data_IF_871304607174
#
_entry.id   IF_871304607174
#
_cell.length_a   1.000
_cell.length_b   1.000
_cell.length_c   1.000
_cell.angle_alpha   90.00
_cell.angle_beta   90.00
_cell.angle_gamma   90.00
#
_symmetry.space_group_name_H-M   'P 1'
#
loop_
_entity.id
_entity.type
_entity.pdbx_description
1 polymer ?
#
# COMPACT_ATOMS: atom_id res chain seq x y z
N UNK A 1 -77.68 -27.00 -0.10
CA UNK A 1 -76.26 -27.47 0.02
C UNK A 1 -75.69 -26.35 -0.53
N UNK A 2 -75.22 -24.83 0.89
CA UNK A 2 -74.70 -23.66 0.28
C UNK A 2 -73.41 -23.66 1.08
N UNK A 3 -71.64 -23.87 0.07
CA UNK A 3 -70.80 -23.80 0.45
C UNK A 3 -70.64 -22.24 0.67
N UNK A 4 -69.78 -21.87 1.94
CA UNK A 4 -69.25 -20.77 2.00
C UNK A 4 -67.81 -20.49 1.77
N UNK A 5 -67.97 -19.84 0.83
CA UNK A 5 -65.79 -19.77 0.83
C UNK A 5 -65.42 -18.98 2.16
N UNK A 6 -64.38 -18.74 2.23
CA UNK A 6 -63.85 -17.67 3.63
C UNK A 6 -62.25 -17.31 2.71
N UNK A 7 -62.00 -16.60 3.02
CA UNK A 7 -61.70 -15.41 2.11
C UNK A 7 -60.45 -14.88 3.19
N UNK A 8 -59.26 -15.69 3.46
CA UNK A 8 -58.02 -15.60 4.06
C UNK A 8 -57.56 -14.53 3.97
N UNK A 9 -57.60 -13.26 4.54
CA UNK A 9 -56.76 -12.18 4.16
C UNK A 9 -55.32 -11.97 4.81
N UNK A 10 -54.83 -12.47 4.12
CA UNK A 10 -52.60 -12.26 4.34
C UNK A 10 -52.19 -10.81 4.44
N UNK A 11 -52.04 -10.38 5.65
CA UNK A 11 -51.50 -8.85 5.92
C UNK A 11 -50.21 -8.92 5.52
N UNK A 12 -49.38 -7.80 4.71
CA UNK A 12 -48.61 -7.92 4.45
C UNK A 12 -47.66 -7.08 5.68
N UNK A 13 -47.11 -7.14 6.74
CA UNK A 13 -46.17 -6.64 7.53
C UNK A 13 -45.03 -5.99 6.73
N UNK A 14 -45.10 -4.67 6.16
CA UNK A 14 -44.02 -4.08 5.33
C UNK A 14 -42.80 -3.67 6.82
N UNK A 15 -42.02 -4.28 7.04
CA UNK A 15 -40.79 -4.16 7.76
C UNK A 15 -39.84 -3.03 7.28
N UNK A 16 -40.05 -1.96 7.55
CA UNK A 16 -39.39 -0.54 7.34
C UNK A 16 -38.40 -0.63 8.59
N UNK A 17 -37.03 -1.19 7.29
CA UNK A 17 -35.63 -0.87 7.83
C UNK A 17 -35.32 0.68 8.41
N UNK A 18 -35.39 0.70 9.53
CA UNK A 18 -35.36 2.36 10.04
C UNK A 18 -33.29 2.18 10.07
N UNK A 19 -32.93 2.93 8.86
CA UNK A 19 -31.48 3.20 8.78
C UNK A 19 -31.18 4.44 9.76
N UNK A 20 -30.65 3.84 10.94
CA UNK A 20 -30.24 4.96 11.92
C UNK A 20 -29.03 5.40 11.21
N UNK A 21 -29.22 7.19 11.20
CA UNK A 21 -28.19 8.16 10.60
C UNK A 21 -26.52 7.71 11.47
N UNK A 22 -25.96 7.14 10.51
CA UNK A 22 -24.55 7.26 11.17
C UNK A 22 -23.77 8.94 11.80
N UNK A 23 -23.90 8.86 13.20
CA UNK A 23 -23.59 9.65 14.09
C UNK A 23 -22.48 9.70 13.32
N UNK A 24 -22.17 11.34 12.56
CA UNK A 24 -20.53 11.74 12.19
C UNK A 24 -20.22 12.31 13.85
N UNK A 25 -18.98 11.19 13.73
CA UNK A 25 -17.97 11.30 15.10
C UNK A 25 -17.52 12.25 14.92
N UNK A 26 -17.64 13.44 15.96
CA UNK A 26 -16.38 14.60 15.80
C UNK A 26 -15.02 14.89 15.72
N UNK A 27 -14.43 14.35 14.72
CA UNK A 27 -13.21 14.30 14.96
C UNK A 27 -12.39 15.39 15.05
N UNK A 28 -11.55 14.32 16.16
CA UNK A 28 -10.21 15.53 16.95
C UNK A 28 -9.60 16.53 15.78
N UNK A 29 -9.90 18.02 16.11
CA UNK A 29 -9.59 19.11 15.59
C UNK A 29 -7.83 19.68 16.30
N UNK A 30 -6.72 19.64 14.96
CA UNK A 30 -5.25 19.72 15.61
C UNK A 30 -4.93 20.88 15.46
N UNK A 31 -5.61 22.18 14.94
CA UNK A 31 -5.92 23.13 15.26
C UNK A 31 -4.92 24.31 14.14
N UNK A 32 -4.57 23.25 12.82
CA UNK A 32 -3.85 24.10 12.02
C UNK A 32 -2.50 23.74 12.39
N UNK A 33 -2.23 23.32 13.35
CA UNK A 33 -1.00 22.07 13.75
C UNK A 33 -0.31 22.04 11.88
N UNK A 34 1.09 22.01 11.82
CA UNK A 34 2.09 21.91 10.86
C UNK A 34 2.70 20.45 11.54
N UNK A 35 2.50 19.46 10.21
CA UNK A 35 2.53 18.19 10.17
C UNK A 35 3.67 17.71 9.24
N UNK A 36 5.04 17.49 9.73
CA UNK A 36 6.34 17.20 8.96
C UNK A 36 6.08 15.45 8.46
N UNK A 37 5.69 14.81 7.14
CA UNK A 37 5.83 13.96 6.24
C UNK A 37 6.95 13.42 5.83
N UNK A 38 7.23 12.41 6.00
CA UNK A 38 8.35 11.97 5.24
C UNK A 38 8.12 10.46 4.50
N UNK A 39 8.45 10.72 3.28
CA UNK A 39 8.11 9.63 2.31
C UNK A 39 9.44 9.79 0.94
N UNK A 40 9.89 8.39 0.01
CA UNK A 40 10.69 8.12 -0.77
C UNK A 40 10.49 8.46 -2.05
N UNK A 41 8.94 8.80 -2.60
CA UNK A 41 8.64 8.84 -3.91
C UNK A 41 8.75 7.61 -4.78
N UNK A 42 8.72 6.84 -4.67
CA UNK A 42 8.87 5.58 -5.08
C UNK A 42 8.66 4.49 -5.47
N UNK A 43 7.12 4.55 -5.15
CA UNK A 43 6.45 3.80 -5.19
C UNK A 43 5.06 3.63 -6.05
N UNK A 44 5.37 4.12 -7.35
CA UNK A 44 3.78 4.01 -7.62
C UNK A 44 3.02 2.73 -7.81
N UNK A 45 1.72 3.11 -7.69
CA UNK A 45 0.83 4.79 -7.79
C UNK A 45 0.20 5.00 -6.07
N UNK A 46 1.52 4.50 -5.12
CA UNK A 46 0.86 4.91 -4.03
C UNK A 46 1.76 6.91 -3.74
N UNK A 47 2.97 6.47 -4.24
CA UNK A 47 3.73 7.45 -4.38
C UNK A 47 4.83 7.43 -4.98
N UNK A 48 4.82 9.20 -5.61
CA UNK A 48 5.80 8.87 -7.07
C UNK A 48 6.38 10.19 -7.53
N UNK A 49 6.80 10.57 -8.55
CA UNK A 49 6.95 11.97 -9.49
C UNK A 49 6.52 11.47 -10.68
N UNK A 50 5.49 12.48 -10.35
CA UNK A 50 5.19 12.30 -12.31
C UNK A 50 5.76 12.87 -13.45
N UNK A 51 5.67 12.78 -14.52
CA UNK A 51 6.39 13.12 -15.99
C UNK A 51 6.68 14.70 -16.09
N UNK A 52 5.77 15.70 -14.88
CA UNK A 52 6.11 16.99 -14.43
C UNK A 52 7.31 17.13 -12.97
N UNK A 53 7.38 16.28 -12.61
CA UNK A 53 8.32 16.01 -11.02
C UNK A 53 8.00 16.30 -10.30
N UNK A 54 6.62 16.29 -10.50
CA UNK A 54 5.35 16.97 -9.05
C UNK A 54 5.21 15.57 -8.95
N UNK A 55 5.17 15.54 -6.92
CA UNK A 55 4.82 14.44 -6.41
C UNK A 55 3.27 14.49 -6.26
N UNK A 56 2.88 12.93 -6.16
CA UNK A 56 1.30 12.65 -6.66
C UNK A 56 1.69 10.99 -6.33
N UNK A 57 0.38 10.58 -5.90
CA UNK A 57 0.19 9.28 -5.58
C UNK A 57 -1.54 9.20 -4.57
N UNK A 58 -1.42 8.09 -4.45
CA UNK A 58 -2.85 7.47 -3.65
C UNK A 58 -2.52 7.93 -2.37
N UNK A 59 -1.28 7.81 -1.81
CA UNK A 59 -1.18 8.41 0.09
C UNK A 59 -1.04 9.83 0.12
N UNK A 60 -1.00 10.89 -0.79
CA UNK A 60 -0.71 12.20 -1.10
C UNK A 60 -2.04 12.50 -1.22
N UNK A 61 -3.16 12.26 -1.82
CA UNK A 61 -4.65 12.28 -1.98
C UNK A 61 -4.95 12.07 -0.63
N UNK A 62 -4.59 10.93 0.20
CA UNK A 62 -4.92 10.27 1.67
C UNK A 62 -4.90 11.08 2.15
N UNK A 63 -3.41 11.41 2.57
CA UNK A 63 -2.80 12.35 3.44
C UNK A 63 -3.49 13.79 3.31
N UNK A 64 -3.93 14.35 2.03
CA UNK A 64 -4.89 15.41 1.92
C UNK A 64 -6.20 15.30 2.55
N UNK A 65 -6.71 14.23 2.56
CA UNK A 65 -8.26 13.98 3.08
C UNK A 65 -8.08 13.69 4.55
N UNK A 66 -6.90 13.19 5.47
CA UNK A 66 -6.84 13.46 6.04
C UNK A 66 -6.38 14.64 7.20
N UNK A 67 -5.01 15.38 6.37
CA UNK A 67 -5.20 16.80 6.64
C UNK A 67 -6.34 17.70 6.80
N UNK A 68 -7.25 17.71 6.04
CA UNK A 68 -8.10 18.51 5.66
C UNK A 68 -9.84 17.79 6.82
N UNK A 69 -9.89 16.76 7.33
CA UNK A 69 -10.70 16.56 8.49
C UNK A 69 -10.27 16.67 10.00
N UNK A 70 -9.05 17.03 9.90
CA UNK A 70 -7.97 16.76 11.21
C UNK A 70 -7.57 18.27 11.87
N UNK A 71 -8.14 19.40 10.37
CA UNK A 71 -7.40 20.58 10.33
C UNK A 71 -6.26 20.65 10.71
N UNK A 72 -5.20 20.20 10.05
CA UNK A 72 -3.68 20.67 9.90
C UNK A 72 -2.93 20.41 8.29
N UNK A 73 -1.65 21.30 8.76
CA UNK A 73 -1.45 21.30 7.45
C UNK A 73 -0.05 20.45 7.25
N UNK A 74 0.18 20.01 6.42
CA UNK A 74 1.18 19.23 5.64
C UNK A 74 2.88 19.68 4.99
N UNK A 75 3.70 19.59 5.64
CA UNK A 75 5.17 19.55 4.79
C UNK A 75 5.57 18.14 4.60
N UNK A 76 6.02 18.10 2.98
CA UNK A 76 6.33 17.20 2.81
C UNK A 76 8.14 16.86 2.62
N UNK A 77 8.65 15.84 3.30
CA UNK A 77 10.44 15.75 2.93
C UNK A 77 10.46 14.08 2.79
N UNK A 78 11.72 14.69 1.27
CA UNK A 78 11.78 13.58 0.92
C UNK A 78 12.67 12.92 1.25
N UNK A 79 12.81 11.49 2.00
CA UNK A 79 14.46 10.48 1.97
C UNK A 79 14.63 8.95 1.79
N UNK A 80 16.04 8.55 1.39
CA UNK A 80 15.68 6.99 1.30
C UNK A 80 15.43 5.86 2.22
N UNK A 81 14.27 5.10 1.63
CA UNK A 81 14.09 4.03 2.45
C UNK A 81 14.49 3.79 3.72
N UNK A 82 16.17 3.51 3.87
CA UNK A 82 16.89 2.94 4.94
C UNK A 82 17.33 4.17 5.93
N UNK A 83 16.90 5.26 5.53
CA UNK A 83 17.10 6.92 6.80
C UNK A 83 15.67 6.12 7.33
N UNK A 84 14.69 6.07 6.61
CA UNK A 84 13.05 6.73 6.80
C UNK A 84 12.58 6.04 8.67
N UNK A 85 12.71 5.15 8.82
CA UNK A 85 12.66 4.21 10.37
C UNK A 85 12.99 4.88 11.02
N UNK A 86 14.71 4.98 11.20
CA UNK A 86 15.08 5.74 12.20
C UNK A 86 15.11 7.16 12.44
N UNK A 87 15.23 7.87 11.48
CA UNK A 87 14.65 9.25 11.12
C UNK A 87 13.07 9.34 12.09
N UNK A 88 12.21 9.26 11.68
CA UNK A 88 11.35 9.31 12.46
C UNK A 88 11.01 8.46 13.85
N UNK A 89 11.64 7.85 13.79
CA UNK A 89 11.96 6.62 15.32
C UNK A 89 12.74 7.83 15.95
N UNK A 90 13.33 8.41 15.71
CA UNK A 90 14.13 9.84 16.72
C UNK A 90 13.22 11.15 16.53
N UNK A 91 12.22 11.07 16.16
CA UNK A 91 11.39 12.19 16.05
C UNK A 91 11.92 13.32 15.47
N UNK A 92 12.75 13.12 14.03
CA UNK A 92 13.14 14.26 13.34
C UNK A 92 12.02 14.62 12.24
N UNK A 93 10.49 13.66 12.38
CA UNK A 93 9.57 14.06 11.53
C UNK A 93 8.63 13.11 12.24
N UNK A 94 6.96 13.80 12.20
CA UNK A 94 5.99 13.32 12.80
C UNK A 94 5.31 12.44 12.47
N UNK A 95 5.37 12.11 10.81
CA UNK A 95 4.68 10.74 10.23
C UNK A 95 5.69 10.61 9.07
N UNK A 96 6.12 9.14 8.98
CA UNK A 96 6.77 8.69 7.39
C UNK A 96 5.17 8.10 7.01
N UNK A 97 5.46 8.02 5.57
CA UNK A 97 4.82 7.40 4.28
C UNK A 97 5.24 6.75 3.29
N UNK A 98 4.90 5.30 2.55
CA UNK A 98 5.78 5.21 1.32
C UNK A 98 5.41 3.72 1.54
N UNK A 99 3.94 3.51 1.67
CA UNK A 99 3.78 1.56 1.25
C UNK A 99 3.90 0.93 2.92
N UNK A 100 4.23 1.44 4.05
CA UNK A 100 4.97 0.34 5.22
C UNK A 100 3.91 -0.02 5.25
N UNK A 101 4.56 -1.48 5.56
CA UNK A 101 4.00 -3.22 6.16
C UNK A 101 4.19 -2.76 7.51
N UNK A 102 2.98 -2.37 7.91
CA UNK A 102 2.75 -3.33 9.47
C UNK A 102 3.58 -4.62 9.81
N UNK A 103 4.44 -4.37 10.72
CA UNK A 103 5.44 -5.10 11.45
C UNK A 103 5.47 -5.56 12.78
N UNK A 104 5.80 -6.41 13.43
CA UNK A 104 6.42 -5.77 14.51
C UNK A 104 7.61 -5.87 15.15
N UNK A 105 8.58 -6.45 14.00
CA UNK A 105 10.49 -5.92 14.41
C UNK A 105 10.27 -4.55 14.41
N UNK A 106 9.12 -3.45 13.28
CA UNK A 106 9.04 -2.42 13.16
C UNK A 106 8.56 -1.56 14.51
N UNK A 107 7.45 -1.89 14.78
CA UNK A 107 6.11 -1.75 15.96
C UNK A 107 7.71 -1.62 17.25
N UNK A 108 8.94 -2.40 17.24
CA UNK A 108 9.65 -2.27 18.52
C UNK A 108 10.49 -0.54 18.10
N UNK A 109 10.51 0.05 17.10
CA UNK A 109 11.19 1.63 16.90
C UNK A 109 10.09 2.50 16.64
N UNK A 110 9.19 2.03 16.21
CA UNK A 110 8.22 3.52 15.46
C UNK A 110 6.51 2.75 15.89
N UNK A 111 5.34 3.59 16.41
CA UNK A 111 3.97 3.47 16.38
C UNK A 111 3.58 3.11 14.74
N UNK A 112 2.57 2.57 14.58
CA UNK A 112 1.76 2.64 13.59
C UNK A 112 0.33 2.99 13.93
N UNK A 113 0.21 3.75 12.56
CA UNK A 113 -1.62 3.75 12.42
C UNK A 113 -2.12 2.84 12.01
N UNK A 114 -3.58 2.15 12.57
CA UNK A 114 -3.87 1.62 12.18
C UNK A 114 -3.79 1.24 10.07
N UNK A 115 -4.15 0.08 9.92
CA UNK A 115 -3.95 -0.21 8.62
C UNK A 115 -5.42 0.59 7.34
N UNK A 116 -4.18 1.52 6.88
CA UNK A 116 -5.22 2.02 5.35
C UNK A 116 -5.47 1.53 4.15
N UNK A 117 -4.48 0.75 4.36
CA UNK A 117 -4.65 -0.66 2.74
C UNK A 117 -4.31 -1.82 3.03
N UNK A 118 -4.55 -3.57 2.23
CA UNK A 118 -4.28 -4.23 2.37
C UNK A 118 -3.84 -5.05 1.04
N UNK A 119 -2.63 -5.31 0.71
CA UNK A 119 -2.12 -5.58 -0.15
C UNK A 119 -1.50 -6.95 -0.60
N UNK A 120 -1.36 -7.92 -1.72
CA UNK A 120 -0.83 -8.76 -1.67
C UNK A 120 0.95 -8.89 -2.13
N UNK A 121 1.54 -9.92 -1.75
CA UNK A 121 2.81 -9.68 -2.35
C UNK A 121 2.82 -10.78 -3.90
N UNK A 122 3.32 -10.10 -4.69
CA UNK A 122 3.67 -10.44 -5.87
C UNK A 122 5.04 -10.95 -6.88
N UNK A 123 4.87 -11.67 -7.80
CA UNK A 123 5.94 -11.71 -8.36
C UNK A 123 6.40 -10.78 -9.75
N UNK A 124 6.60 -9.85 -10.29
CA UNK A 124 7.05 -9.05 -11.30
C UNK A 124 8.05 -9.51 -12.12
N UNK A 125 7.83 -9.60 -13.41
CA UNK A 125 8.78 -10.33 -14.01
C UNK A 125 8.68 -9.60 -15.38
N UNK A 126 9.61 -9.99 -16.55
CA UNK A 126 8.90 -9.19 -17.91
C UNK A 126 8.44 -10.17 -18.58
N UNK A 127 7.64 -8.66 -19.65
CA UNK A 127 6.41 -9.48 -20.70
C UNK A 127 7.38 -11.32 -20.94
N UNK A 128 8.06 -11.07 -21.65
CA UNK A 128 8.92 -12.20 -22.33
C UNK A 128 9.18 -13.30 -21.47
N UNK A 129 9.46 -13.04 -20.28
CA UNK A 129 9.61 -14.33 -19.26
C UNK A 129 8.88 -15.42 -19.89
N UNK A 130 9.72 -16.81 -19.68
CA UNK A 130 9.35 -18.22 -20.31
C UNK A 130 10.11 -19.20 -18.80
N UNK A 131 11.10 -18.70 -18.76
CA UNK A 131 11.94 -19.32 -17.67
C UNK A 131 11.44 -20.01 -16.65
N UNK A 132 10.90 -19.33 -16.11
CA UNK A 132 9.74 -19.65 -14.90
C UNK A 132 8.58 -19.17 -14.67
N UNK A 133 7.14 -19.64 -13.97
CA UNK A 133 6.18 -19.05 -14.09
C UNK A 133 5.74 -18.91 -12.32
N UNK A 134 6.84 -19.31 -11.45
CA UNK A 134 6.40 -19.56 -10.35
C UNK A 134 7.42 -19.56 -9.12
N UNK A 135 7.44 -19.27 -7.96
CA UNK A 135 9.10 -19.28 -7.42
C UNK A 135 9.47 -20.29 -6.59
N UNK A 136 8.97 -21.99 -7.08
CA UNK A 136 9.48 -22.65 -7.19
C UNK A 136 11.21 -22.95 -8.53
N UNK A 137 9.81 -22.80 -9.21
CA UNK A 137 10.60 -22.74 -10.81
C UNK A 137 11.95 -22.01 -10.72
N UNK A 138 11.47 -20.67 -10.43
CA UNK A 138 12.66 -19.13 -9.84
C UNK A 138 14.01 -19.66 -8.94
N UNK A 139 13.71 -20.47 -7.67
CA UNK A 139 14.35 -20.66 -6.76
C UNK A 139 15.20 -21.88 -7.16
N UNK A 140 14.94 -22.91 -8.16
CA UNK A 140 15.09 -24.18 -8.73
C UNK A 140 16.33 -23.89 -10.29
N UNK A 141 16.34 -22.48 -10.42
CA UNK A 141 17.13 -22.02 -11.85
C UNK A 141 18.36 -20.50 -11.10
N UNK A 142 19.67 -21.63 -10.73
CA UNK A 142 20.75 -20.74 -10.28
C UNK A 142 20.58 -19.57 -11.14
N UNK A 143 21.08 -19.82 -11.91
CA UNK A 143 21.46 -18.76 -13.17
C UNK A 143 20.34 -17.23 -13.28
N UNK A 144 18.98 -17.21 -12.44
CA UNK A 144 18.20 -16.28 -12.40
C UNK A 144 18.41 -14.94 -11.21
N UNK A 145 18.38 -14.10 -11.38
CA UNK A 145 18.48 -13.16 -10.27
C UNK A 145 17.46 -12.30 -10.19
N UNK A 146 16.98 -11.84 -8.93
CA UNK A 146 16.39 -11.26 -8.00
C UNK A 146 16.87 -9.36 -7.58
N UNK A 147 16.03 -8.61 -8.40
CA UNK A 147 16.07 -7.09 -7.32
C UNK A 147 15.51 -6.90 -6.66
N UNK A 148 16.59 -6.30 -5.13
CA UNK A 148 15.33 -6.02 -4.03
C UNK A 148 16.18 -4.66 -3.27
N UNK A 149 15.25 -3.82 -2.60
CA UNK A 149 15.76 -2.91 -1.42
C UNK A 149 15.57 -3.58 -0.38
N UNK A 150 17.01 -2.85 0.56
CA UNK A 150 17.56 -3.27 1.66
C UNK A 150 16.57 -3.41 2.60
N UNK A 151 16.28 -4.27 3.84
CA UNK A 151 14.95 -3.84 4.83
C UNK A 151 14.08 -4.01 4.64
N UNK A 152 13.29 -3.73 3.17
CA UNK A 152 11.78 -3.68 2.32
C UNK A 152 11.59 -5.22 3.12
N UNK A 153 9.79 -5.37 3.20
CA UNK A 153 8.82 -6.56 3.58
C UNK A 153 9.41 -7.42 1.90
N UNK A 154 9.13 -6.91 0.71
CA UNK A 154 9.99 -7.92 -0.64
C UNK A 154 11.48 -8.78 -0.32
N UNK A 155 12.12 -7.71 0.10
CA UNK A 155 13.41 -8.07 0.23
C UNK A 155 13.44 -9.42 1.22
N UNK A 156 12.53 -9.28 2.00
CA UNK A 156 12.77 -10.80 3.60
C UNK A 156 11.95 -11.44 2.66
N UNK A 157 10.87 -11.18 1.80
CA UNK A 157 10.07 -12.32 1.18
C UNK A 157 10.53 -13.20 0.06
N UNK A 158 11.75 -12.31 -0.78
CA UNK A 158 12.31 -12.98 -1.64
C UNK A 158 13.37 -14.10 -0.76
N UNK A 159 14.01 -13.28 0.38
CA UNK A 159 15.33 -14.46 0.88
C UNK A 159 14.60 -15.29 1.64
N UNK A 160 13.40 -15.46 2.56
CA UNK A 160 12.98 -16.58 3.56
C UNK A 160 11.96 -17.26 2.62
N UNK A 161 11.58 -17.13 1.72
CA UNK A 161 9.98 -17.64 0.84
C UNK A 161 10.38 -17.91 -0.30
N UNK A 162 11.22 -17.19 -1.01
CA UNK A 162 11.50 -17.53 -2.44
C UNK A 162 12.76 -18.23 -2.34
N UNK A 163 13.66 -18.19 -1.76
CA UNK A 163 14.99 -18.30 -1.52
C UNK A 163 15.50 -19.55 -0.38
N UNK A 164 16.99 -19.72 -0.39
CA UNK A 164 17.18 -20.36 0.62
C UNK A 164 17.12 -19.64 1.92
N UNK A 165 16.81 -18.56 2.14
CA UNK A 165 17.35 -17.79 3.46
C UNK A 165 18.32 -17.37 3.83
N UNK A 166 19.41 -17.22 2.81
CA UNK A 166 20.60 -16.18 2.93
C UNK A 166 20.17 -14.95 2.57
N UNK A 167 20.45 -14.07 4.06
CA UNK A 167 20.08 -12.69 3.02
C UNK A 167 21.29 -12.23 2.23
N UNK A 168 22.53 -12.43 2.23
CA UNK A 168 23.65 -12.79 1.77
C UNK A 168 23.88 -13.75 0.09
N UNK A 169 22.45 -13.86 -0.47
CA UNK A 169 22.46 -14.65 -1.23
C UNK A 169 23.10 -14.16 -2.81
N UNK A 170 24.04 -14.64 -3.58
CA UNK A 170 24.74 -13.49 -4.94
C UNK A 170 23.61 -13.90 -5.99
N UNK A 171 22.28 -14.04 -5.93
CA UNK A 171 21.27 -13.93 -6.46
C UNK A 171 20.37 -12.90 -6.18
N UNK A 172 20.46 -12.04 -5.24
CA UNK A 172 19.45 -10.88 -4.92
C UNK A 172 20.32 -9.70 -4.97
N UNK A 173 20.26 -8.65 -5.91
CA UNK A 173 20.76 -7.69 -6.43
C UNK A 173 20.06 -6.86 -5.49
N UNK A 174 21.23 -5.77 -4.73
CA UNK A 174 20.51 -4.68 -4.19
C UNK A 174 20.50 -3.51 -4.74
N UNK A 175 19.23 -2.88 -4.44
CA UNK A 175 19.15 -1.69 -5.46
C UNK A 175 18.78 -0.55 -4.28
N UNK A 176 19.26 0.90 -4.07
CA UNK A 176 19.02 1.91 -3.32
C UNK A 176 17.31 2.31 -3.29
N UNK A 177 16.64 2.33 -4.47
CA UNK A 177 15.13 2.83 -4.59
C UNK A 177 14.53 1.26 -5.08
N UNK A 178 13.35 1.05 -4.95
CA UNK A 178 12.67 0.13 -5.61
C UNK A 178 12.66 0.67 -7.24
N UNK A 179 12.30 1.58 -7.58
CA UNK A 179 12.25 1.91 -8.85
C UNK A 179 13.75 1.30 -9.89
N UNK A 180 14.51 1.48 -9.20
CA UNK A 180 15.73 1.15 -9.91
C UNK A 180 15.84 -0.34 -10.18
N UNK A 181 15.16 -1.16 -9.06
CA UNK A 181 15.05 -2.46 -9.02
C UNK A 181 13.83 -2.93 -10.25
N UNK A 182 13.11 -1.94 -10.20
CA UNK A 182 12.08 -2.42 -11.74
C UNK A 182 12.90 -1.95 -12.97
N UNK A 183 13.71 -0.56 -12.93
CA UNK A 183 14.79 -0.75 -14.51
C UNK A 183 15.49 -1.35 -14.48
N UNK A 184 16.19 -2.05 -13.30
CA UNK A 184 17.20 -3.22 -13.75
C UNK A 184 16.23 -4.71 -14.56
N UNK A 185 15.13 -4.66 -13.98
CA UNK A 185 14.08 -6.06 -14.84
C UNK A 185 13.96 -5.63 -16.17
N UNK A 186 13.48 -4.47 -16.32
CA UNK A 186 13.48 -3.94 -17.63
C UNK A 186 14.79 -4.02 -18.66
N UNK A 187 15.68 -3.34 -18.01
CA UNK A 187 16.78 -3.81 -18.81
C UNK A 187 17.55 -5.32 -18.78
N UNK A 188 16.76 -6.04 -18.11
CA UNK A 188 16.97 -7.66 -18.30
C UNK A 188 18.68 -8.14 -16.90
N UNK A 189 18.51 -7.16 -16.21
CA UNK A 189 20.12 -7.10 -15.10
C UNK A 189 19.39 -8.27 -14.40
N UNK A 190 18.49 -8.01 -14.52
CA UNK A 190 17.51 -9.18 -13.00
C UNK A 190 16.39 -9.60 -13.80
N UNK A 191 15.71 -10.76 -13.10
CA UNK A 191 14.45 -11.72 -13.29
C UNK A 191 13.19 -11.26 -12.97
N UNK A 192 13.69 -11.30 -11.87
CA UNK A 192 12.55 -11.40 -10.80
C UNK A 192 12.36 -9.61 -9.63
N UNK A 193 11.39 -9.09 -9.72
CA UNK A 193 10.96 -8.03 -8.59
C UNK A 193 9.85 -8.79 -7.54
N UNK A 194 10.00 -8.27 -6.57
CA UNK A 194 8.98 -8.72 -5.56
C UNK A 194 8.20 -7.37 -4.93
N UNK A 195 6.90 -7.49 -5.19
CA UNK A 195 6.59 -6.16 -4.77
C UNK A 195 4.92 -6.48 -4.19
N UNK A 196 4.34 -5.23 -3.28
CA UNK A 196 3.02 -5.73 -3.46
C UNK A 196 2.29 -5.39 -4.60
N UNK A 197 0.94 -5.97 -4.60
CA UNK A 197 0.21 -6.36 -5.75
C UNK A 197 -0.28 -5.04 -6.41
N UNK A 198 -0.82 -3.90 -5.48
CA UNK A 198 -1.14 -2.45 -6.11
C UNK A 198 0.06 -1.91 -6.89
N UNK A 199 1.75 -1.76 -6.42
CA UNK A 199 3.13 -1.16 -7.06
C UNK A 199 2.80 -2.66 -8.36
N UNK A 200 2.92 -3.37 -8.30
CA UNK A 200 2.98 -4.32 -9.34
C UNK A 200 2.35 -4.07 -10.25
N UNK A 201 0.70 -4.05 -9.99
CA UNK A 201 0.10 -3.47 -11.41
C UNK A 201 0.14 -2.50 -12.18
N UNK A 202 0.45 -1.03 -11.26
CA UNK A 202 0.92 0.23 -11.77
C UNK A 202 2.02 0.22 -12.88
N UNK A 203 2.84 -0.93 -12.03
CA UNK A 203 4.45 -1.08 -13.09
C UNK A 203 3.60 -1.61 -14.57
N UNK A 204 3.29 -2.94 -13.99
CA UNK A 204 2.03 -3.73 -15.36
C UNK A 204 1.64 -2.59 -16.09
N UNK A 205 0.61 -1.60 -16.10
CA UNK A 205 -0.25 -1.03 -16.44
C UNK A 205 0.32 -0.08 -17.69
N UNK A 206 1.47 0.25 -16.96
CA UNK A 206 2.93 1.02 -17.21
C UNK A 206 3.64 0.39 -18.49
N UNK A 207 3.34 -0.43 -19.00
CA UNK A 207 4.63 -1.24 -19.47
C UNK A 207 4.70 -1.50 -20.84
N UNK A 208 3.26 -1.72 -21.18
CA UNK A 208 2.47 -1.50 -22.66
C UNK A 208 2.96 -3.09 -22.75
N UNK A 209 2.40 -3.92 -22.09
CA UNK A 209 2.90 -5.73 -21.71
C UNK A 209 4.58 -5.70 -21.87
N UNK A 210 5.13 -4.84 -21.26
CA UNK A 210 7.03 -5.28 -20.67
C UNK A 210 6.98 -6.07 -19.47
N UNK A 211 6.08 -5.75 -18.95
CA UNK A 211 6.12 -6.37 -17.84
C UNK A 211 5.07 -7.33 -17.47
N UNK A 212 4.71 -8.18 -16.64
CA UNK A 212 3.73 -9.16 -16.41
C UNK A 212 3.59 -9.60 -14.42
N UNK A 213 2.73 -9.80 -14.16
CA UNK A 213 2.78 -10.65 -12.59
C UNK A 213 2.35 -12.11 -13.36
N UNK A 214 3.20 -12.91 -12.16
CA UNK A 214 3.30 -14.51 -12.48
C UNK A 214 2.97 -15.03 -11.05
N UNK A 215 2.71 -16.43 -11.20
CA UNK A 215 2.75 -17.07 -10.24
C UNK A 215 1.89 -16.93 -8.88
N UNK A 216 1.81 -17.42 -8.02
CA UNK A 216 0.92 -17.22 -7.26
C UNK A 216 1.47 -16.09 -5.90
N UNK A 217 0.25 -15.61 -5.26
CA UNK A 217 0.51 -14.42 -4.24
C UNK A 217 1.24 -15.42 -3.11
N UNK A 218 2.41 -14.69 -2.77
CA UNK A 218 3.15 -14.88 -1.94
C UNK A 218 2.91 -14.74 -0.23
N UNK A 219 1.64 -13.93 0.02
CA UNK A 219 1.25 -13.52 1.27
C UNK A 219 0.43 -12.30 1.26
N UNK A 220 0.12 -11.56 2.35
CA UNK A 220 -0.58 -10.42 2.61
C UNK A 220 -0.20 -9.43 3.72
N UNK A 221 0.17 -8.04 3.32
CA UNK A 221 0.78 -7.13 3.67
C UNK A 221 -0.68 -5.83 4.40
N UNK A 222 -0.24 -5.29 5.48
CA UNK A 222 -1.19 -3.96 6.10
C UNK A 222 -0.40 -3.14 5.64
N UNK A 223 -0.63 -2.01 4.87
CA UNK A 223 -0.09 -0.67 5.04
C UNK A 223 -0.07 0.30 6.44
N UNK A 224 0.72 0.80 7.06
CA UNK A 224 0.12 2.31 7.73
C UNK A 224 1.04 3.27 8.12
N UNK A 225 0.99 4.30 8.58
CA UNK A 225 1.59 4.99 8.57
C UNK A 225 2.58 5.01 9.57
N UNK A 226 3.68 5.56 10.02
CA UNK A 226 4.46 5.46 11.25
C UNK A 226 4.79 6.73 11.95
N UNK A 227 4.82 6.77 12.91
CA UNK A 227 5.20 7.94 14.04
C UNK A 227 6.15 7.12 14.78
N UNK A 228 6.88 8.47 15.94
CA UNK A 228 7.86 8.39 16.87
C UNK A 228 6.70 7.62 17.89
N UNK A 229 7.51 7.06 18.83
CA UNK A 229 7.03 6.31 19.79
C UNK A 229 6.11 7.34 21.04
N UNK A 230 5.12 7.20 21.14
CA UNK A 230 4.07 7.72 22.16
C UNK A 230 3.68 9.03 21.26
N UNK A 231 4.15 9.17 19.78
CA UNK A 231 2.91 10.45 19.16
C UNK A 231 1.40 10.25 19.56
N UNK A 232 0.72 11.51 19.77
CA UNK A 232 -0.24 12.40 19.83
C UNK A 232 -1.15 12.37 18.49
N UNK A 233 -0.30 12.12 17.51
CA UNK A 233 -0.93 11.78 16.39
C UNK A 233 -1.72 10.72 15.45
N UNK A 234 -1.41 9.30 16.21
CA UNK A 234 -2.01 7.78 16.01
C UNK A 234 -3.21 7.94 16.40
N UNK A 235 -3.73 8.27 17.20
CA UNK A 235 -5.37 8.02 17.88
C UNK A 235 -5.95 8.85 17.04
N UNK A 236 -5.67 10.39 16.85
CA UNK A 236 -6.74 11.50 16.06
C UNK A 236 -6.18 10.91 14.50
N UNK A 237 -5.32 10.15 13.83
CA UNK A 237 -5.19 9.87 12.13
C UNK A 237 -5.98 8.76 12.19
N UNK A 238 -6.35 7.67 12.99
CA UNK A 238 -6.88 6.51 13.41
C UNK A 238 -8.41 6.75 12.98
N UNK A 239 -8.55 7.37 14.21
CA UNK A 239 -10.17 7.86 14.26
C UNK A 239 -10.43 8.33 12.50
N UNK A 240 -9.48 9.40 12.06
CA UNK A 240 -9.87 10.20 10.26
C UNK A 240 -10.04 8.66 9.27
N UNK A 241 -9.08 7.68 9.63
CA UNK A 241 -9.07 6.53 8.91
C UNK A 241 -10.24 6.29 8.81
N UNK A 242 -10.83 5.72 10.14
CA UNK A 242 -12.33 5.16 10.14
C UNK A 242 -13.21 5.46 9.52
N UNK A 243 -13.37 6.84 9.83
CA UNK A 243 -14.30 7.94 9.12
C UNK A 243 -14.65 7.77 7.05
N UNK A 244 -12.74 7.68 6.88
CA UNK A 244 -12.48 7.73 5.69
C UNK A 244 -12.91 6.41 4.88
N UNK A 245 -13.00 5.14 5.68
CA UNK A 245 -13.23 4.04 4.88
C UNK A 245 -15.13 3.89 5.22
N UNK A 246 -16.16 4.74 6.19
CA UNK A 246 -16.87 4.26 6.61
C UNK A 246 -17.25 5.37 5.77
N UNK A 247 -17.13 6.33 5.20
CA UNK A 247 -17.82 7.35 3.96
C UNK A 247 -17.42 6.98 2.81
N UNK A 248 -17.02 5.87 2.34
CA UNK A 248 -16.27 5.42 1.02
C UNK A 248 -15.35 6.49 0.07
N UNK A 249 -14.84 7.52 1.11
CA UNK A 249 -13.79 8.06 0.24
C UNK A 249 -12.45 7.34 -0.12
N UNK A 250 -11.98 6.50 1.11
CA UNK A 250 -10.87 5.17 0.14
C UNK A 250 -11.44 4.36 -1.21
N UNK A 251 -12.87 4.21 -1.09
CA UNK A 251 -12.96 3.94 -2.36
C UNK A 251 -12.71 4.68 -3.21
N UNK A 252 -13.43 5.31 -3.76
CA UNK A 252 -12.89 6.50 -4.57
C UNK A 252 -11.64 7.09 -4.80
N UNK A 253 -10.87 7.43 -3.97
CA UNK A 253 -9.37 7.30 -3.89
C UNK A 253 -8.81 6.06 -4.93
N UNK A 254 -9.03 4.95 -4.32
CA UNK A 254 -9.00 3.32 -4.95
C UNK A 254 -9.20 3.92 -6.32
N UNK A 255 -10.37 3.92 -6.68
CA UNK A 255 -11.06 4.33 -8.35
C UNK A 255 -10.16 5.02 -8.66
N UNK A 256 -10.01 6.11 -8.35
CA UNK A 256 -8.94 7.41 -9.05
C UNK A 256 -7.84 6.77 -9.48
N UNK A 257 -6.72 5.90 -8.32
CA UNK A 257 -5.39 6.07 -8.71
C UNK A 257 -4.84 4.11 -9.43
N UNK A 258 -5.87 3.78 -8.96
CA UNK A 258 -5.92 1.87 -9.67
C UNK A 258 -6.67 1.77 -10.09
N UNK A 259 -7.83 2.25 -10.84
CA UNK A 259 -8.81 2.14 -12.07
C UNK A 259 -8.50 2.57 -12.95
N UNK A 260 -8.83 4.56 -12.63
CA UNK A 260 -8.24 5.48 -13.78
C UNK A 260 -7.32 6.33 -14.16
N UNK A 261 -6.59 6.27 -13.23
CA UNK A 261 -5.12 6.65 -13.39
C UNK A 261 -4.45 6.01 -14.28
N UNK A 262 -3.41 6.62 -14.82
CA UNK A 262 -2.41 5.90 -15.61
C UNK A 262 -1.10 6.50 -15.69
N UNK A 263 -0.12 5.77 -15.41
CA UNK A 263 1.31 6.43 -14.81
C UNK A 263 2.03 7.42 -16.23
N UNK A 264 1.73 7.00 -17.64
CA UNK A 264 2.37 7.55 -18.62
C UNK A 264 1.14 8.33 -19.21
N UNK A 265 0.02 8.93 -19.13
CA UNK A 265 -0.56 9.55 -19.66
C UNK A 265 -0.18 11.75 -19.54
#
# INVERSE_FOLDING_TARGET
>A
MKFAAALLGLSLVSLSALTLPAVAQDLPDLGGREVVVVTENAYPPLQFLNAEGKAVGWEYDFMAELAKRLNFSVTYQNISWDAMIPAVSEGQYDLGMTGITIRDDRKEMVDFSDAYMRSEMVMLVRGDEARFADKAAFAANAELFMAAQPGTTPFYVGVYEVLDGNEANPRIKMFETFGAGVEALRAGDVDLVLTDGTAGQGYVDASDGGLKIVGEKLGTEDFGFIFPKGSDLVAPVNAAIAALKADGTIDALNKTWFLDYRINQ
#
